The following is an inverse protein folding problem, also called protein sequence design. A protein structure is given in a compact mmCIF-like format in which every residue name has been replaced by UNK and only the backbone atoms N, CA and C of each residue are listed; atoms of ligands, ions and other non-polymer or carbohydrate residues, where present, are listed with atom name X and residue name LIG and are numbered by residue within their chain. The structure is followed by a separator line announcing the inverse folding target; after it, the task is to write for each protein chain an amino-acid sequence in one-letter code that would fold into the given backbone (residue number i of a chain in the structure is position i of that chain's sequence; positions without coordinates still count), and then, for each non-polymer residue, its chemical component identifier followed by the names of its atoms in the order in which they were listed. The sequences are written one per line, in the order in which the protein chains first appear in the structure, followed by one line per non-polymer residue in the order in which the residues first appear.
data_IF_061981584577
#
_entry.id   IF_061981584577
#
_cell.length_a   1.000
_cell.length_b   1.000
_cell.length_c   1.000
_cell.angle_alpha   90.00
_cell.angle_beta   90.00
_cell.angle_gamma   90.00
#
_symmetry.space_group_name_H-M   'P 1'
#
loop_
_entity.id
_entity.type
_entity.pdbx_description
1 polymer ?
#
# COMPACT_ATOMS: atom_id res chain seq x y z
N UNK A 1 -5.79 10.34 -7.90
CA UNK A 1 -3.98 9.75 -9.23
C UNK A 1 -4.86 9.39 -10.22
N UNK A 2 -4.38 9.04 -11.62
CA UNK A 2 -5.35 8.16 -12.46
C UNK A 2 -4.50 6.74 -12.26
N UNK A 3 -5.27 5.85 -13.24
CA UNK A 3 -5.08 4.57 -13.02
C UNK A 3 -3.55 3.98 -13.55
N UNK A 4 -3.17 4.91 -14.82
CA UNK A 4 -1.95 4.60 -15.92
C UNK A 4 -0.51 5.03 -15.40
N UNK A 5 -0.92 6.58 -14.35
CA UNK A 5 -0.05 6.67 -13.66
C UNK A 5 0.45 6.07 -12.45
N UNK A 6 -0.76 5.71 -11.29
CA UNK A 6 -0.49 4.61 -10.48
C UNK A 6 0.36 3.48 -11.12
N UNK A 7 -0.41 2.62 -12.17
CA UNK A 7 0.21 1.44 -12.29
C UNK A 7 2.05 2.07 -12.83
N UNK A 8 2.38 2.84 -13.63
CA UNK A 8 3.20 3.32 -14.70
C UNK A 8 4.57 3.75 -12.81
N UNK A 9 3.69 3.91 -11.73
CA UNK A 9 4.48 4.31 -10.18
C UNK A 9 4.64 3.37 -9.67
N UNK A 10 4.43 1.96 -9.85
CA UNK A 10 4.17 0.63 -9.29
C UNK A 10 5.10 -0.42 -9.89
N UNK A 11 5.20 -0.14 -11.19
CA UNK A 11 6.16 -0.66 -12.42
C UNK A 11 7.06 -1.66 -11.79
N UNK A 12 8.21 -1.28 -10.96
CA UNK A 12 9.14 -1.74 -10.15
C UNK A 12 8.87 -2.73 -9.34
N UNK A 13 7.49 -2.70 -8.62
CA UNK A 13 7.12 -3.46 -7.65
C UNK A 13 7.09 -4.46 -8.02
N UNK A 14 6.98 -6.19 -7.42
CA UNK A 14 6.37 -7.39 -8.08
C UNK A 14 5.16 -7.22 -7.60
N UNK A 15 4.50 -7.16 -8.63
CA UNK A 15 2.86 -7.95 -9.25
C UNK A 15 2.19 -8.92 -8.74
N UNK A 16 1.71 -9.57 -7.64
CA UNK A 16 1.51 -11.16 -7.70
C UNK A 16 -0.36 -11.12 -8.37
N UNK A 17 -0.59 -11.94 -9.23
CA UNK A 17 -2.17 -12.15 -9.52
C UNK A 17 -2.94 -12.28 -8.97
N UNK A 18 -2.70 -12.21 -7.37
CA UNK A 18 -3.67 -11.72 -5.94
C UNK A 18 -2.87 -11.72 -4.95
N UNK A 19 -3.31 -11.27 -3.99
CA UNK A 19 -2.85 -10.74 -3.13
C UNK A 19 -3.70 -11.42 -2.05
N UNK A 20 -3.12 -11.71 -0.76
CA UNK A 20 -4.42 -12.18 0.64
C UNK A 20 -5.04 -10.96 0.88
N UNK A 21 -6.21 -11.40 0.86
CA UNK A 21 -7.20 -9.88 1.58
C UNK A 21 -6.77 -9.43 2.64
N UNK A 22 -6.28 -9.92 3.73
CA UNK A 22 -5.72 -9.49 4.82
C UNK A 22 -4.44 -8.68 5.06
N UNK A 23 -3.89 -9.08 4.20
CA UNK A 23 -2.55 -8.17 4.01
C UNK A 23 -2.98 -6.73 3.30
N UNK A 24 -4.32 -6.96 2.74
CA UNK A 24 -4.39 -5.90 1.83
C UNK A 24 -5.28 -4.62 2.87
N UNK A 25 -5.82 -5.20 3.74
CA UNK A 25 -6.67 -4.55 4.73
C UNK A 25 -5.91 -3.89 5.52
N UNK A 26 -4.65 -4.84 5.91
CA UNK A 26 -3.95 -4.46 6.86
C UNK A 26 -2.66 -2.93 6.24
N UNK A 27 -2.37 -3.17 5.19
CA UNK A 27 -2.23 -1.80 4.26
C UNK A 27 -3.16 -0.75 4.14
N UNK A 28 -4.03 -1.05 3.85
CA UNK A 28 -5.03 0.12 3.72
C UNK A 28 -5.32 0.72 5.19
N UNK A 29 -5.41 -0.05 6.43
CA UNK A 29 -5.50 0.43 7.46
C UNK A 29 -3.86 1.49 8.09
N UNK A 30 -3.11 0.94 7.47
CA UNK A 30 -1.72 1.75 7.41
C UNK A 30 -2.13 2.91 7.03
N UNK A 31 -2.43 3.36 5.46
CA UNK A 31 -2.94 4.64 4.85
C UNK A 31 -3.38 5.43 5.65
N UNK A 32 -4.38 5.12 6.50
CA UNK A 32 -5.59 5.65 7.64
C UNK A 32 -4.95 6.52 8.50
N UNK A 33 -3.90 5.97 9.38
CA UNK A 33 -2.66 6.31 9.93
C UNK A 33 -1.90 7.65 9.06
N UNK A 34 -1.13 6.86 8.38
CA UNK A 34 -0.25 7.52 7.54
C UNK A 34 -0.56 8.88 7.28
N UNK A 35 -1.90 9.15 6.68
CA UNK A 35 -2.38 10.13 5.99
C UNK A 35 -3.04 10.66 7.46
N UNK A 36 -3.59 10.51 8.61
CA UNK A 36 -3.56 11.43 9.93
C UNK A 36 -2.28 11.80 10.20
N UNK A 37 -0.86 11.32 10.15
CA UNK A 37 0.60 11.92 10.58
C UNK A 37 0.77 12.67 9.42
N UNK A 38 0.69 12.50 7.75
CA UNK A 38 1.23 13.21 6.96
C UNK A 38 0.50 14.89 7.11
N UNK A 39 -0.50 14.90 7.80
CA UNK A 39 -1.12 16.66 7.74
C UNK A 39 -0.67 17.12 8.74
N UNK A 40 -0.25 17.02 9.52
CA UNK A 40 0.26 17.27 11.00
C UNK A 40 1.78 18.46 10.58
N UNK A 41 1.75 20.14 10.87
CA UNK A 41 2.32 21.33 10.67
C UNK A 41 3.66 20.55 11.60
N UNK A 42 4.68 20.65 10.85
CA UNK A 42 6.02 20.43 10.84
C UNK A 42 6.64 19.48 11.16
N UNK A 43 6.19 17.84 10.50
CA UNK A 43 6.96 17.12 10.05
C UNK A 43 6.32 16.30 9.01
N UNK A 44 6.72 16.83 8.03
CA UNK A 44 7.44 15.83 6.72
C UNK A 44 7.87 14.38 6.98
N UNK A 45 7.19 13.34 7.37
CA UNK A 45 7.61 12.15 8.48
C UNK A 45 8.21 11.14 7.31
N UNK A 46 9.07 11.96 6.84
CA UNK A 46 10.65 10.85 7.21
C UNK A 46 10.60 10.01 8.16
N UNK A 47 9.50 9.93 9.14
CA UNK A 47 9.88 9.17 10.31
C UNK A 47 9.41 7.82 9.86
N UNK A 48 10.36 7.44 9.64
CA UNK A 48 10.47 5.80 9.94
C UNK A 48 9.35 5.33 9.31
N UNK A 49 8.79 4.63 7.80
CA UNK A 49 7.98 4.11 6.95
C UNK A 49 7.74 2.67 7.83
N UNK A 50 9.18 2.38 8.12
CA UNK A 50 9.42 0.74 8.61
C UNK A 50 8.80 0.29 9.79
N UNK A 51 8.60 1.92 11.14
CA UNK A 51 7.31 1.25 12.28
C UNK A 51 6.33 0.94 11.37
N UNK A 52 5.65 1.77 10.53
CA UNK A 52 4.21 1.53 10.09
C UNK A 52 4.21 -0.28 9.24
N UNK A 53 5.14 -0.34 8.36
CA UNK A 53 5.12 -1.69 8.48
C UNK A 53 5.21 -2.66 9.10
N UNK A 54 5.91 -2.36 10.46
CA UNK A 54 6.03 -3.39 11.46
C UNK A 54 4.20 -3.58 12.42
N UNK A 55 3.65 -2.17 12.70
CA UNK A 55 2.72 -2.02 13.27
C UNK A 55 1.75 -2.42 12.49
N UNK A 56 1.39 -2.37 11.37
CA UNK A 56 0.50 -2.77 10.54
C UNK A 56 0.64 -4.89 10.18
N UNK A 57 1.66 -5.33 10.76
CA UNK A 57 2.36 -7.11 10.54
C UNK A 57 2.75 -7.04 8.31
N UNK A 58 3.01 -5.66 8.09
CA UNK A 58 3.59 -5.71 6.83
C UNK A 58 4.96 -6.44 6.93
N UNK A 59 5.96 -6.53 7.77
CA UNK A 59 7.07 -6.88 7.68
C UNK A 59 6.90 -8.33 8.05
N UNK A 60 8.34 -8.98 8.07
CA UNK A 60 8.70 -10.60 7.56
C UNK A 60 8.78 -10.45 9.31
N UNK A 61 7.79 -11.73 9.49
CA UNK A 61 7.72 -12.80 10.87
C UNK A 61 8.46 -14.10 10.69
N UNK A 62 9.00 -14.82 11.60
CA UNK A 62 9.22 -15.42 11.51
C UNK A 62 8.95 -16.92 11.59
N UNK A 63 7.48 -16.50 11.77
CA UNK A 63 6.41 -17.79 11.30
C UNK A 63 5.89 -17.38 10.07
N UNK A 64 5.94 -16.73 8.92
CA UNK A 64 5.75 -16.49 7.67
C UNK A 64 5.73 -17.18 6.69
N UNK A 65 4.87 -17.85 6.06
CA UNK A 65 5.58 -18.99 4.87
C UNK A 65 6.34 -17.67 3.53
N UNK A 66 6.84 -18.40 3.11
CA UNK A 66 7.60 -17.91 2.09
C UNK A 66 6.66 -16.82 0.76
N UNK A 67 5.54 -17.30 0.85
CA UNK A 67 4.24 -16.87 0.26
C UNK A 67 3.93 -15.86 0.69
N UNK A 68 3.61 -16.00 2.07
CA UNK A 68 3.34 -14.52 2.84
C UNK A 68 4.39 -13.35 2.46
N UNK A 69 6.06 -14.10 2.83
CA UNK A 69 6.88 -12.81 2.68
C UNK A 69 7.29 -12.14 1.26
N UNK A 70 6.49 -13.13 0.78
CA UNK A 70 6.55 -12.23 -1.02
C UNK A 70 5.94 -11.39 -1.28
N UNK A 71 4.16 -11.62 -0.68
CA UNK A 71 3.41 -10.83 -0.84
C UNK A 71 3.48 -9.31 -0.28
N UNK A 72 4.09 -9.65 1.45
CA UNK A 72 4.76 -8.67 2.27
C UNK A 72 5.34 -7.66 1.58
N UNK A 73 6.62 -8.17 0.78
CA UNK A 73 7.67 -7.36 0.57
C UNK A 73 6.73 -6.76 -1.02
N UNK A 74 6.55 -7.01 -1.46
CA UNK A 74 5.75 -6.52 -2.83
C UNK A 74 4.81 -5.46 -2.32
N UNK A 75 3.56 -5.53 -1.48
CA UNK A 75 3.19 -4.38 -0.68
C UNK A 75 4.04 -3.60 0.23
N UNK A 76 4.88 -3.57 0.67
CA UNK A 76 5.69 -2.88 0.81
C UNK A 76 5.97 -1.97 -0.19
N UNK A 77 6.75 -2.16 -0.96
CA UNK A 77 7.14 -1.77 -2.39
C UNK A 77 5.99 -0.62 -3.12
N UNK A 78 4.66 -1.29 -2.95
CA UNK A 78 3.98 -0.29 -3.54
C UNK A 78 3.45 0.76 -2.90
N UNK A 79 3.51 0.08 -1.17
CA UNK A 79 3.07 1.78 -0.28
C UNK A 79 4.13 2.31 -0.40
N UNK A 80 5.49 2.12 0.16
CA UNK A 80 6.68 3.12 -0.26
C UNK A 80 6.68 3.63 -1.58
N UNK A 81 6.26 3.16 -2.65
CA UNK A 81 5.68 4.38 -4.08
C UNK A 81 4.53 5.13 -3.45
N UNK A 82 3.63 4.51 -3.52
CA UNK A 82 2.24 5.68 -3.07
C UNK A 82 2.66 7.07 -1.75
N UNK A 83 3.41 6.31 -0.98
CA UNK A 83 3.57 7.45 0.20
C UNK A 83 4.55 8.41 -0.53
N UNK A 84 5.69 8.35 -1.19
CA UNK A 84 6.14 8.89 -2.04
C UNK A 84 5.55 9.77 -2.86
N UNK A 85 4.24 10.11 -3.19
CA UNK A 85 3.47 10.54 -3.96
C UNK A 85 2.36 11.38 -3.39
N UNK A 86 1.91 12.39 -4.11
CA UNK A 86 0.89 13.37 -3.54
C UNK A 86 -0.30 12.61 -3.43
N UNK A 87 -0.85 11.52 -3.54
CA UNK A 87 -2.15 10.96 -3.30
C UNK A 87 -2.58 11.05 -1.64
N UNK A 88 -4.09 11.47 -1.73
CA UNK A 88 -4.91 11.34 -1.09
C UNK A 88 -4.93 9.69 0.13
N UNK A 89 -5.19 10.21 1.03
CA UNK A 89 -5.30 9.11 2.05
C UNK A 89 -6.30 7.92 2.03
N UNK A 90 -7.46 8.64 1.21
CA UNK A 90 -8.78 7.96 0.87
C UNK A 90 -8.75 7.10 -0.01
N UNK A 91 -7.54 7.83 -1.17
CA UNK A 91 -7.40 7.26 -2.48
C UNK A 91 -6.38 6.45 -2.22
N UNK A 92 -5.77 5.92 -1.01
CA UNK A 92 -4.44 5.35 -0.67
C UNK A 92 -5.10 3.83 -0.46
N UNK A 93 -6.16 4.20 0.68
CA UNK A 93 -6.99 2.85 1.45
C UNK A 93 -8.02 2.41 -0.03
N UNK A 94 -8.18 3.29 -0.61
CA UNK A 94 -9.48 2.64 -1.46
C UNK A 94 -8.59 1.95 -2.84
N UNK A 95 -7.74 2.21 -3.42
CA UNK A 95 -6.63 1.54 -3.77
C UNK A 95 -5.89 -0.18 -3.44
N UNK A 96 -5.66 0.24 -2.43
CA UNK A 96 -5.09 -0.98 -1.30
C UNK A 96 -6.77 -1.91 -0.95
N UNK A 97 -7.68 -1.56 -0.58
CA UNK A 97 -8.69 -2.37 -0.24
C UNK A 97 -9.09 -3.26 -2.02
N UNK A 98 -8.82 -2.17 -2.64
CA UNK A 98 -9.28 -3.21 -4.23
C UNK A 98 -8.13 -3.24 -5.16
N UNK A 99 -6.89 -3.34 -4.48
CA UNK A 99 -5.86 -3.98 -5.09
C UNK A 99 -5.85 -4.90 -6.19
N UNK A 100 -6.69 -5.97 -5.54
CA UNK A 100 -6.73 -7.02 -6.41
C UNK A 100 -7.83 -7.41 -7.81
N UNK A 101 -8.25 -5.90 -7.57
CA UNK A 101 -9.83 -6.12 -8.99
C UNK A 101 -8.81 -4.34 -9.44
N UNK A 102 -7.79 -3.46 -9.16
CA UNK A 102 -7.90 -2.97 -10.34
C UNK A 102 -7.28 -3.12 -11.85
N UNK A 103 -6.62 -3.89 -11.57
CA UNK A 103 -6.50 -4.66 -13.03
C UNK A 103 -7.60 -5.49 -14.27
N UNK A 104 -8.59 -5.79 -12.60
CA UNK A 104 -9.81 -6.23 -13.69
C UNK A 104 -10.54 -5.21 -14.38
N UNK A 105 -10.98 -5.82 -15.77
CA UNK A 105 -12.12 -5.29 -16.51
C UNK A 105 -13.32 -4.75 -15.69
N UNK A 106 -13.79 -3.49 -16.02
CA UNK A 106 -14.92 -3.12 -15.26
C UNK A 106 -15.09 -2.86 -14.06
N UNK A 107 -13.77 -2.70 -13.08
CA UNK A 107 -13.82 -1.95 -12.22
C UNK A 107 -13.68 0.10 -12.13
N UNK A 108 -14.05 0.10 -11.41
CA UNK A 108 -13.97 1.65 -11.44
C UNK A 108 -13.26 2.02 -10.94
N UNK A 109 -12.36 2.98 -11.03
CA UNK A 109 -11.06 3.37 -10.79
C UNK A 109 -11.70 4.80 -9.75
N UNK A 110 -10.64 4.92 -8.81
CA UNK A 110 -11.03 5.91 -7.64
C UNK A 110 -11.92 7.18 -8.54
N UNK A 111 -13.28 7.41 -7.93
CA UNK A 111 -13.87 8.79 -7.99
C UNK A 111 -13.16 9.80 -7.98
#
# INVERSE_FOLDING_TARGET
MKKDEFMKNIQECEILDNFDQGLLDQAAAMFEKWGLLAHGPGLWAKTDTEHLFDDFGLNDKVGDSDAVKRQKKALRCISSKMMNTQIRKEDAVGIMKNFNKIGKPGFRWLQ
#
